data_IF_752032481943
#
_entry.id   IF_752032481943
#
_cell.length_a   1.000
_cell.length_b   1.000
_cell.length_c   1.000
_cell.angle_alpha   90.00
_cell.angle_beta   90.00
_cell.angle_gamma   90.00
#
_symmetry.space_group_name_H-M   'P 1'
#
loop_
_entity.id
_entity.type
_entity.pdbx_description
1 polymer ?
#
# COMPACT_ATOMS: atom_id res chain seq x y z
N UNK A 1 9.25 -6.34 -7.65
CA UNK A 1 7.38 -6.43 -7.17
C UNK A 1 7.08 -6.31 -5.26
N UNK A 2 6.46 -5.07 -4.83
CA UNK A 2 7.01 -5.13 -3.64
C UNK A 2 4.91 -4.95 -2.85
N UNK A 3 4.05 -5.30 -1.95
CA UNK A 3 3.24 -4.89 -1.42
C UNK A 3 3.42 -4.71 -0.15
N UNK A 4 2.86 -3.21 -0.05
CA UNK A 4 2.63 -2.72 1.08
C UNK A 4 1.73 -2.45 1.60
N UNK A 5 1.09 -2.95 2.65
CA UNK A 5 -0.30 -2.83 3.90
C UNK A 5 0.28 -2.12 4.70
N UNK A 6 -0.66 -0.70 4.50
CA UNK A 6 -1.17 0.32 5.82
C UNK A 6 -1.77 -0.19 6.75
N UNK A 7 -1.79 0.77 7.90
CA UNK A 7 -2.45 1.20 8.85
C UNK A 7 -2.81 2.42 9.70
N UNK A 8 -3.32 3.11 9.97
CA UNK A 8 -4.18 4.63 9.80
C UNK A 8 -3.42 5.70 9.48
N UNK A 9 -2.16 6.28 9.48
CA UNK A 9 -1.31 7.23 9.36
C UNK A 9 -0.48 6.94 7.71
N UNK A 10 -0.50 8.04 7.43
CA UNK A 10 0.12 8.37 5.98
C UNK A 10 1.39 8.38 6.17
N UNK A 11 1.81 8.46 7.16
CA UNK A 11 3.38 8.67 7.03
C UNK A 11 4.10 6.88 7.10
N UNK A 12 3.65 6.48 7.83
CA UNK A 12 3.79 4.64 8.13
C UNK A 12 3.36 4.42 6.45
N UNK A 13 2.71 4.57 5.40
CA UNK A 13 2.77 4.59 4.15
C UNK A 13 3.60 4.70 3.24
N UNK A 14 3.81 6.15 3.25
CA UNK A 14 4.80 7.23 2.51
C UNK A 14 6.08 6.45 2.86
N UNK A 15 7.01 6.38 4.31
CA UNK A 15 8.36 6.07 4.35
C UNK A 15 8.87 4.85 3.51
N UNK A 16 7.97 3.64 3.71
CA UNK A 16 8.55 2.67 3.16
C UNK A 16 8.02 2.43 1.29
N UNK A 17 6.95 3.34 0.80
CA UNK A 17 6.97 3.46 -0.21
C UNK A 17 8.48 4.25 -1.04
N UNK A 18 8.95 5.29 -0.12
CA UNK A 18 9.83 5.52 -0.77
C UNK A 18 11.01 5.00 -0.81
N UNK A 19 11.19 4.27 -0.02
CA UNK A 19 12.29 3.08 0.14
C UNK A 19 12.41 2.05 -0.97
N UNK A 20 11.12 1.38 -1.21
CA UNK A 20 10.50 0.75 -2.71
C UNK A 20 10.91 1.54 -4.01
N UNK A 21 10.67 2.64 -4.07
CA UNK A 21 10.45 3.65 -5.23
C UNK A 21 12.28 3.68 -5.01
N UNK A 22 13.02 4.39 -4.24
CA UNK A 22 14.34 4.62 -4.79
C UNK A 22 14.90 3.04 -4.77
N UNK A 23 15.23 1.80 -4.39
CA UNK A 23 15.65 0.62 -4.65
C UNK A 23 15.23 0.43 -5.60
N UNK A 24 13.97 0.99 -6.94
CA UNK A 24 13.60 0.59 -8.32
C UNK A 24 12.91 -0.06 -8.19
N UNK A 25 12.09 -0.60 -7.22
CA UNK A 25 11.19 -1.65 -7.36
C UNK A 25 9.22 -0.95 -7.57
N UNK A 26 8.68 -1.86 -8.42
CA UNK A 26 7.34 -1.59 -8.54
C UNK A 26 6.54 -2.17 -7.49
N UNK A 27 5.53 -1.16 -7.15
CA UNK A 27 4.86 -1.49 -5.28
C UNK A 27 3.14 -1.45 -5.92
N UNK A 28 2.98 -1.72 -5.11
CA UNK A 28 1.31 -1.60 -4.69
C UNK A 28 0.95 -1.42 -3.27
N UNK A 29 0.37 -0.44 -3.09
CA UNK A 29 0.12 0.15 -1.88
C UNK A 29 -1.36 -0.30 -1.26
N UNK A 30 -1.38 -1.47 -0.25
CA UNK A 30 -3.16 -1.40 0.02
C UNK A 30 -3.19 -0.87 1.88
N UNK A 31 -4.13 0.49 1.53
CA UNK A 31 -4.15 1.21 2.69
C UNK A 31 -5.47 0.60 3.65
N UNK A 32 -5.32 1.04 5.14
CA UNK A 32 -6.39 0.28 5.68
C UNK A 32 -7.93 0.90 5.40
N UNK A 33 -8.59 -0.08 5.37
CA UNK A 33 -10.27 -0.03 5.46
C UNK A 33 -10.76 0.80 6.37
N UNK A 34 -10.49 0.66 7.41
CA UNK A 34 -10.61 1.56 8.83
C UNK A 34 -10.01 2.82 8.80
N UNK A 35 -9.34 3.44 8.10
CA UNK A 35 -8.97 4.27 7.59
C UNK A 35 -9.85 5.16 6.51
N UNK A 36 -10.60 5.97 6.31
CA UNK A 36 -11.14 6.00 4.64
C UNK A 36 -11.01 7.28 4.71
N UNK A 37 -10.51 8.18 5.27
CA UNK A 37 -9.84 9.46 4.92
C UNK A 37 -8.99 9.22 4.41
N UNK A 38 -7.98 8.82 5.20
CA UNK A 38 -6.35 8.46 4.93
C UNK A 38 -6.34 7.86 3.62
N UNK A 39 -7.55 6.82 3.52
CA UNK A 39 -7.07 5.84 2.40
C UNK A 39 -7.33 6.74 0.89
N UNK A 40 -8.31 7.38 0.99
CA UNK A 40 -9.25 7.98 -0.15
C UNK A 40 -8.39 8.98 -0.72
N UNK A 41 -7.67 10.04 0.31
CA UNK A 41 -6.46 10.65 0.17
C UNK A 41 -6.02 10.24 -0.45
N UNK A 42 -5.15 8.79 -0.24
CA UNK A 42 -3.72 8.10 -0.62
C UNK A 42 -4.36 7.65 -2.08
N UNK A 43 -5.25 6.73 -2.41
CA UNK A 43 -5.68 6.75 -3.93
C UNK A 43 -5.98 7.46 -4.83
N UNK A 44 -6.44 8.96 -3.90
CA UNK A 44 -5.95 9.82 -5.02
C UNK A 44 -5.21 10.74 -5.60
N UNK A 45 -4.37 10.97 -4.30
CA UNK A 45 -3.21 11.79 -4.85
C UNK A 45 -2.54 11.06 -5.37
N UNK A 46 -1.51 10.03 -5.38
CA UNK A 46 -0.47 8.91 -5.70
C UNK A 46 -0.65 9.01 -7.03
N UNK A 47 -1.61 8.74 -8.24
CA UNK A 47 -1.39 8.34 -9.09
C UNK A 47 -1.50 9.59 -10.27
N UNK A 48 -1.67 10.95 -9.85
CA UNK A 48 -1.85 12.37 -10.23
C UNK A 48 -0.18 12.35 -10.24
N UNK A 49 0.83 11.66 -9.36
CA UNK A 49 2.19 11.98 -9.17
C UNK A 49 3.43 10.61 -9.62
N UNK A 50 2.79 9.68 -9.96
CA UNK A 50 3.81 8.34 -9.91
C UNK A 50 3.01 7.70 -10.85
N UNK A 51 4.01 6.78 -11.69
CA UNK A 51 3.80 6.43 -12.87
C UNK A 51 2.71 5.09 -12.16
N UNK A 52 1.46 4.84 -12.80
CA UNK A 52 0.61 4.89 -12.81
C UNK A 52 0.55 2.76 -12.69
N UNK A 53 1.71 2.81 -13.81
CA UNK A 53 1.84 0.95 -14.41
C UNK A 53 3.21 0.07 -12.77
N UNK A 54 3.66 1.43 -12.38
CA UNK A 54 4.75 1.11 -11.38
C UNK A 54 4.31 1.17 -10.07
N UNK A 55 3.58 1.96 -10.24
CA UNK A 55 2.92 1.99 -8.52
C UNK A 55 1.43 2.22 -8.39
N UNK A 56 0.67 1.45 -7.66
CA UNK A 56 -0.89 0.90 -7.58
C UNK A 56 -1.35 1.56 -6.70
N UNK A 57 -2.18 1.95 -5.99
CA UNK A 57 -3.06 2.08 -5.02
C UNK A 57 -4.50 1.57 -4.75
N UNK A 58 -4.42 0.42 -3.86
CA UNK A 58 -5.69 -0.44 -4.38
C UNK A 58 -6.42 -0.54 -2.74
N UNK A 59 -7.72 0.26 -2.69
CA UNK A 59 -8.54 0.24 -1.41
C UNK A 59 -9.29 -0.76 -1.28
N UNK A 60 -10.25 -1.39 -0.18
CA UNK A 60 -10.84 -2.39 0.07
C UNK A 60 -10.97 -2.74 1.34
N UNK A 61 -11.92 -3.78 1.66
CA UNK A 61 -11.34 -4.52 3.08
C UNK A 61 -10.73 -5.73 2.77
N UNK A 62 -10.74 -6.71 3.90
CA UNK A 62 -9.81 -7.86 4.23
C UNK A 62 -10.00 -8.68 2.73
N UNK A 63 -10.78 -8.81 2.01
CA UNK A 63 -11.11 -9.98 0.76
C UNK A 63 -9.89 -9.42 -0.17
N UNK A 64 -10.01 -7.91 -0.61
CA UNK A 64 -9.07 -7.94 -1.16
C UNK A 64 -7.51 -7.54 -1.19
N UNK A 65 -7.22 -7.85 0.41
CA UNK A 65 -5.79 -8.34 1.09
C UNK A 65 -6.33 -10.12 0.79
N UNK A 66 -6.83 -10.51 0.81
CA UNK A 66 -6.53 -11.86 1.09
C UNK A 66 -6.15 -12.33 -0.50
N UNK A 67 -6.93 -11.59 -1.62
CA UNK A 67 -6.54 -11.91 -3.44
C UNK A 67 -5.22 -11.16 -3.21
N UNK A 68 -4.45 -10.20 -2.44
CA UNK A 68 -3.25 -9.88 -3.00
C UNK A 68 -2.42 -10.46 -2.55
N UNK A 69 -2.98 -11.18 -1.44
CA UNK A 69 -1.72 -12.37 -0.68
C UNK A 69 -1.62 -13.44 -1.83
N UNK A 70 -2.46 -14.18 -2.42
CA UNK A 70 -2.63 -14.71 -3.32
C UNK A 70 -1.79 -14.84 -4.42
N UNK A 71 -1.30 -13.44 -5.00
CA UNK A 71 -0.37 -13.23 -6.29
C UNK A 71 1.11 -13.61 -5.74
N UNK A 72 2.00 -13.66 -6.52
CA UNK A 72 3.48 -14.00 -6.26
C UNK A 72 3.73 -12.47 -6.12
N UNK A 73 4.34 -12.41 -4.65
CA UNK A 73 5.33 -10.85 -4.67
C UNK A 73 6.79 -12.16 -4.45
N UNK A 74 7.82 -10.43 -4.35
CA UNK A 74 8.93 -10.82 -4.24
C UNK A 74 9.49 -10.19 -3.34
N UNK A 75 8.60 -9.41 -2.66
CA UNK A 75 8.47 -8.76 -1.18
C UNK A 75 7.22 -8.23 -0.58
N UNK A 76 6.82 -8.83 0.58
CA UNK A 76 5.74 -8.07 1.02
C UNK A 76 5.98 -7.54 2.64
N UNK A 77 5.65 -6.04 2.51
CA UNK A 77 5.83 -5.47 4.06
C UNK A 77 4.46 -4.95 4.60
N UNK A 78 4.47 -5.59 5.43
CA UNK A 78 3.30 -5.53 6.34
C UNK A 78 3.53 -4.78 7.81
N UNK A 79 2.67 -3.62 8.03
CA UNK A 79 2.73 -3.11 9.17
C UNK A 79 1.78 -3.48 9.83
N UNK A 80 1.77 -3.86 11.60
CA UNK A 80 -0.13 -3.91 12.03
C UNK A 80 0.29 -3.21 13.12
N UNK A 81 -0.96 -2.88 14.21
CA UNK A 81 -1.11 -3.31 15.35
C UNK A 81 -1.00 -4.61 16.14
N UNK A 82 0.41 -4.81 17.01
CA UNK A 82 0.57 -5.95 18.23
C UNK A 82 -0.78 -5.38 18.82
N UNK A 83 -1.74 -5.90 18.86
CA UNK A 83 -3.09 -5.86 19.76
C UNK A 83 -4.42 -6.75 18.92
N UNK A 84 -4.29 -7.66 19.29
CA UNK A 84 -5.02 -9.17 19.02
C UNK A 84 -5.72 -9.72 18.05
#
# INVERSE_FOLDING_TARGET
>A
MFVYFCIEYIGLSLEPLIGAIAAGNVALLKPLDQAPASSSVLAKIIPNYLDNKAIKVIEGDYTVGDKLLQQKWDKIFFTDRLLD
#
